data_IF_388701540641
#
_entry.id   IF_388701540641
#
_cell.length_a   1.000
_cell.length_b   1.000
_cell.length_c   1.000
_cell.angle_alpha   90.00
_cell.angle_beta   90.00
_cell.angle_gamma   90.00
#
_symmetry.space_group_name_H-M   'P 1'
#
loop_
_entity.id
_entity.type
_entity.pdbx_description
1 polymer ?
#
# COMPACT_ATOMS: atom_id res chain seq x y z
N UNK A 1 36.53 -36.82 -12.28
CA UNK A 1 35.87 -35.66 -11.48
C UNK A 1 35.44 -34.41 -11.48
N UNK A 2 36.57 -33.49 -12.58
CA UNK A 2 36.50 -31.88 -12.99
C UNK A 2 34.87 -31.75 -13.63
N UNK A 3 34.33 -33.08 -14.40
CA UNK A 3 32.89 -32.39 -15.20
C UNK A 3 31.97 -32.26 -14.48
N UNK A 4 31.60 -32.81 -13.29
CA UNK A 4 30.26 -32.65 -12.60
C UNK A 4 30.48 -31.49 -11.64
N UNK A 5 31.61 -30.99 -11.63
CA UNK A 5 31.88 -29.64 -11.00
C UNK A 5 30.95 -28.25 -11.84
N UNK A 6 31.57 -28.37 -13.07
CA UNK A 6 30.95 -27.33 -13.75
C UNK A 6 29.26 -27.76 -13.91
N UNK A 7 28.58 -28.81 -13.77
CA UNK A 7 27.07 -29.00 -14.33
C UNK A 7 26.35 -28.31 -12.91
N UNK A 8 27.04 -28.51 -11.89
CA UNK A 8 26.74 -27.81 -10.73
C UNK A 8 26.63 -26.52 -10.30
N UNK A 9 27.17 -25.87 -10.90
CA UNK A 9 27.83 -24.21 -10.72
C UNK A 9 26.41 -23.64 -11.94
N UNK A 10 26.72 -24.47 -12.92
CA UNK A 10 25.79 -24.13 -14.07
C UNK A 10 23.99 -23.89 -13.81
N UNK A 11 23.60 -25.00 -12.78
CA UNK A 11 22.36 -25.39 -12.32
C UNK A 11 22.10 -24.03 -11.02
N UNK A 12 22.86 -23.92 -10.57
CA UNK A 12 22.86 -23.05 -9.69
C UNK A 12 22.43 -21.25 -10.38
N UNK A 13 23.14 -21.08 -11.08
CA UNK A 13 23.25 -19.82 -11.80
C UNK A 13 21.90 -19.87 -12.22
N UNK A 14 20.64 -20.40 -12.69
CA UNK A 14 19.85 -20.62 -13.43
C UNK A 14 18.35 -20.45 -12.15
N UNK A 15 18.61 -20.41 -11.01
CA UNK A 15 17.93 -19.76 -9.38
C UNK A 15 18.07 -18.39 -9.84
N UNK A 16 18.86 -17.35 -10.14
CA UNK A 16 18.73 -16.11 -9.72
C UNK A 16 17.18 -15.85 -10.82
N UNK A 17 16.36 -15.98 -10.26
CA UNK A 17 14.13 -15.15 -10.46
C UNK A 17 15.13 -13.66 -9.26
N UNK A 18 15.32 -13.09 -11.10
CA UNK A 18 15.14 -11.55 -10.59
C UNK A 18 13.94 -11.30 -9.51
N UNK A 19 14.06 -10.91 -8.63
CA UNK A 19 13.18 -10.11 -7.81
C UNK A 19 12.68 -9.01 -8.81
N UNK A 20 11.86 -9.16 -9.63
CA UNK A 20 11.14 -8.08 -10.29
C UNK A 20 10.26 -7.58 -9.38
N UNK A 21 10.95 -6.33 -8.88
CA UNK A 21 9.50 -5.54 -7.68
C UNK A 21 8.34 -4.89 -8.30
N UNK A 22 7.07 -5.31 -7.68
CA UNK A 22 5.68 -5.75 -7.90
C UNK A 22 5.27 -4.55 -8.67
N UNK A 23 5.89 -3.68 -8.55
CA UNK A 23 5.59 -1.91 -9.51
C UNK A 23 5.46 -2.14 -10.69
N UNK A 24 6.59 -3.63 -11.33
CA UNK A 24 6.06 -3.56 -12.79
C UNK A 24 5.21 -4.16 -13.40
N UNK A 25 3.80 -4.99 -12.59
CA UNK A 25 2.70 -5.18 -12.89
C UNK A 25 1.63 -3.86 -13.15
N UNK A 26 1.58 -2.45 -12.37
CA UNK A 26 1.27 -1.85 -12.82
C UNK A 26 1.95 -0.69 -14.43
N UNK A 27 3.15 -1.11 -14.52
CA UNK A 27 3.72 -0.14 -15.81
C UNK A 27 3.09 0.12 -16.98
N UNK A 28 1.72 -1.04 -16.69
CA UNK A 28 0.60 -0.39 -18.32
C UNK A 28 -0.24 -0.08 -17.80
N UNK A 29 -0.78 0.11 -16.32
CA UNK A 29 -1.75 1.38 -16.46
C UNK A 29 -1.57 2.81 -15.75
N UNK A 30 -1.88 3.65 -16.54
CA UNK A 30 -1.75 5.12 -16.22
C UNK A 30 -2.62 5.20 -15.21
N UNK A 31 -3.91 4.35 -14.69
CA UNK A 31 -4.69 5.21 -13.95
C UNK A 31 -5.03 3.85 -13.34
N UNK A 32 -5.34 3.69 -11.97
CA UNK A 32 -6.37 3.36 -11.14
C UNK A 32 -7.56 3.39 -10.63
N UNK A 33 -8.94 3.35 -10.34
CA UNK A 33 -9.99 3.70 -9.59
C UNK A 33 -10.44 2.89 -8.84
N UNK A 34 -10.58 2.92 -7.70
CA UNK A 34 -11.49 2.43 -6.90
C UNK A 34 -12.79 3.32 -6.11
N UNK A 35 -13.85 2.60 -6.10
CA UNK A 35 -15.62 3.11 -5.77
C UNK A 35 -15.17 2.45 -4.25
N UNK A 36 -15.19 3.72 -3.33
CA UNK A 36 -15.51 3.26 -1.90
C UNK A 36 -16.60 3.02 -1.37
N UNK A 37 -17.02 1.67 -0.80
CA UNK A 37 -18.41 1.24 -0.71
C UNK A 37 -18.73 1.02 1.23
N UNK A 38 -19.78 1.75 1.59
CA UNK A 38 -20.00 1.54 3.15
C UNK A 38 -21.77 0.55 3.21
N UNK A 39 -21.93 -0.95 3.65
CA UNK A 39 -23.28 -1.57 3.70
C UNK A 39 -23.50 -1.09 2.28
N UNK A 40 -22.90 -1.28 1.13
CA UNK A 40 -23.18 -1.49 0.11
C UNK A 40 -23.74 -0.15 -0.82
N UNK A 41 -23.50 1.29 0.04
CA UNK A 41 -23.88 2.44 -0.49
C UNK A 41 -22.01 2.87 -0.96
N UNK A 42 -22.07 3.70 -2.19
CA UNK A 42 -21.44 4.14 -2.63
C UNK A 42 -21.41 5.64 -1.48
N UNK A 43 -19.51 5.42 -0.81
CA UNK A 43 -19.38 7.12 -0.31
C UNK A 43 -18.10 7.70 -0.44
N UNK A 44 -17.71 7.37 -1.54
CA UNK A 44 -16.49 7.53 -2.25
C UNK A 44 -15.55 7.03 -3.19
N UNK A 45 -14.69 7.39 -3.92
CA UNK A 45 -13.22 7.14 -4.50
C UNK A 45 -12.37 6.89 -3.92
N UNK A 46 -10.97 6.15 -4.63
CA UNK A 46 -9.80 6.52 -4.48
C UNK A 46 -8.78 6.42 -5.94
N UNK A 47 -8.32 7.06 -6.17
CA UNK A 47 -7.69 7.22 -7.47
C UNK A 47 -6.09 7.00 -7.46
N UNK A 48 -5.78 6.31 -8.10
CA UNK A 48 -4.24 6.18 -8.46
C UNK A 48 -3.44 7.07 -9.91
N UNK A 49 -2.51 7.56 -10.21
CA UNK A 49 -2.27 7.79 -11.34
C UNK A 49 -0.69 7.68 -11.26
N UNK A 50 -0.40 6.73 -12.24
CA UNK A 50 1.28 6.52 -12.76
C UNK A 50 1.97 7.03 -13.76
N UNK A 51 3.07 7.83 -13.38
CA UNK A 51 3.71 8.09 -14.43
C UNK A 51 5.21 7.58 -14.70
N UNK A 52 5.63 7.04 -15.62
CA UNK A 52 7.00 6.56 -15.68
C UNK A 52 7.83 6.85 -16.45
N UNK A 53 9.33 7.38 -15.72
CA UNK A 53 10.52 7.77 -16.67
C UNK A 53 11.52 7.20 -16.68
N UNK A 54 11.94 6.01 -17.62
CA UNK A 54 13.09 5.14 -17.69
C UNK A 54 12.67 4.27 -15.82
N UNK A 55 14.01 4.42 -15.03
CA UNK A 55 13.93 3.43 -13.59
C UNK A 55 12.95 4.38 -13.06
N UNK A 56 12.26 5.51 -13.50
CA UNK A 56 11.55 6.38 -12.40
C UNK A 56 10.49 6.11 -12.23
N UNK A 57 9.69 5.51 -11.35
CA UNK A 57 7.77 5.83 -11.40
C UNK A 57 7.83 6.43 -10.43
N UNK A 58 6.35 7.77 -10.77
CA UNK A 58 6.34 8.30 -9.70
C UNK A 58 4.28 7.98 -9.73
N UNK A 59 3.68 7.55 -8.29
CA UNK A 59 2.39 7.31 -7.95
C UNK A 59 2.03 8.42 -7.67
N UNK A 60 1.05 9.43 -7.71
CA UNK A 60 0.13 9.80 -7.09
C UNK A 60 -1.28 9.59 -7.18
N UNK A 61 -1.90 10.36 -5.70
CA UNK A 61 -3.18 9.58 -5.51
C UNK A 61 -4.04 10.34 -4.37
N UNK A 62 -5.40 10.55 -5.21
CA UNK A 62 -6.49 11.20 -3.86
C UNK A 62 -7.51 10.44 -3.59
N UNK A 63 -7.81 10.19 -2.74
CA UNK A 63 -8.65 10.04 -1.73
C UNK A 63 -9.79 10.42 -1.07
N UNK A 64 -10.96 10.27 -1.27
CA UNK A 64 -12.19 11.15 -0.85
C UNK A 64 -13.06 10.44 -0.80
N UNK A 65 -14.19 10.58 0.63
CA UNK A 65 -15.05 9.98 0.80
C UNK A 65 -16.05 10.76 2.13
N UNK A 66 -16.89 10.35 2.05
CA UNK A 66 -18.20 11.22 3.19
C UNK A 66 -18.72 9.71 3.95
N UNK A 67 -18.66 9.92 5.36
CA UNK A 67 -20.20 8.86 5.66
C UNK A 67 -20.87 9.75 6.55
N UNK A 68 -22.38 9.99 6.24
CA UNK A 68 -23.48 10.26 6.62
C UNK A 68 -24.48 9.47 6.99
N UNK A 69 -25.20 9.64 7.92
CA UNK A 69 -26.49 8.88 8.96
C UNK A 69 -27.76 9.55 9.06
N UNK A 70 -28.64 10.00 8.64
CA UNK A 70 -30.06 10.31 8.86
C UNK A 70 -29.52 11.95 8.38
N UNK A 71 -28.98 11.88 7.29
CA UNK A 71 -28.29 13.42 6.67
C UNK A 71 -27.09 14.01 7.82
N UNK A 72 -26.83 13.59 8.54
CA UNK A 72 -25.68 14.18 9.58
C UNK A 72 -24.21 13.21 9.23
N UNK A 73 -23.27 14.26 8.30
CA UNK A 73 -22.00 14.24 8.28
C UNK A 73 -21.76 13.41 9.40
N UNK A 74 -20.97 12.12 9.64
CA UNK A 74 -20.33 11.64 10.90
C UNK A 74 -18.79 11.88 10.45
N UNK A 75 -18.58 11.40 9.21
CA UNK A 75 -17.12 11.03 9.06
C UNK A 75 -16.89 12.01 7.47
N UNK A 76 -15.81 12.86 7.06
CA UNK A 76 -15.52 13.33 6.05
C UNK A 76 -13.79 12.93 5.86
N UNK A 77 -13.43 12.39 4.93
CA UNK A 77 -12.25 12.09 4.68
C UNK A 77 -11.70 12.56 3.32
N UNK A 78 -10.49 12.93 3.37
CA UNK A 78 -9.97 13.23 2.09
C UNK A 78 -8.28 12.97 2.27
N UNK A 79 -7.44 12.56 1.12
CA UNK A 79 -6.09 12.43 1.04
C UNK A 79 -5.68 12.57 -0.04
N UNK A 80 -4.28 13.05 -0.02
CA UNK A 80 -3.50 13.20 -1.40
C UNK A 80 -2.45 12.48 -1.09
N UNK A 81 -1.44 12.21 -1.66
CA UNK A 81 -0.07 11.36 -1.73
C UNK A 81 0.68 11.46 -2.69
N UNK A 82 2.12 11.22 -2.80
CA UNK A 82 3.15 10.92 -3.75
C UNK A 82 4.02 10.15 -3.48
N UNK A 83 4.38 9.13 -4.42
CA UNK A 83 5.18 7.96 -4.25
C UNK A 83 6.30 7.76 -4.98
N UNK A 84 7.36 8.06 -4.65
CA UNK A 84 8.89 8.04 -5.98
C UNK A 84 9.34 6.50 -5.55
N UNK A 85 9.13 6.24 -6.70
CA UNK A 85 10.27 4.50 -6.95
C UNK A 85 11.33 4.73 -7.68
N UNK A 86 12.52 4.30 -7.62
CA UNK A 86 13.27 4.21 -8.59
C UNK A 86 14.21 2.83 -8.57
N UNK A 87 14.59 1.96 -9.50
CA UNK A 87 14.73 0.61 -9.76
C UNK A 87 13.99 0.00 -9.19
N UNK A 88 12.54 0.26 -8.87
CA UNK A 88 11.71 -0.68 -8.25
C UNK A 88 11.52 -0.52 -6.69
N UNK A 89 12.58 0.14 -6.02
CA UNK A 89 12.72 0.61 -4.76
C UNK A 89 11.81 1.93 -4.19
N UNK A 90 11.06 1.81 -3.79
CA UNK A 90 10.11 3.20 -2.68
C UNK A 90 11.29 4.42 -2.30
N UNK A 91 11.71 5.10 -2.78
CA UNK A 91 12.91 6.05 -2.27
C UNK A 91 12.18 7.26 -1.31
N UNK A 92 10.75 7.79 -2.19
CA UNK A 92 10.10 8.65 -1.33
C UNK A 92 8.74 8.75 -1.09
N UNK A 93 7.95 8.64 0.11
CA UNK A 93 6.72 8.87 0.37
C UNK A 93 6.06 10.26 0.94
N UNK A 94 5.45 10.89 0.79
CA UNK A 94 4.86 11.93 1.44
C UNK A 94 2.96 11.92 1.22
N UNK A 95 2.15 12.23 2.25
CA UNK A 95 0.74 11.82 2.18
C UNK A 95 0.23 13.57 2.91
N UNK A 96 -0.97 14.29 2.52
CA UNK A 96 -1.25 14.81 3.71
C UNK A 96 -3.03 14.07 3.29
N UNK A 97 -3.53 14.13 4.95
CA UNK A 97 -5.03 13.46 4.66
C UNK A 97 -5.57 14.63 5.80
N UNK A 98 -7.13 15.15 5.59
CA UNK A 98 -7.82 15.85 6.16
C UNK A 98 -9.39 14.78 6.64
N UNK A 99 -9.04 14.39 8.19
CA UNK A 99 -10.29 13.54 8.55
C UNK A 99 -11.12 14.45 9.92
N UNK A 100 -12.30 14.66 9.09
CA UNK A 100 -13.15 16.26 9.85
C UNK A 100 -12.09 17.36 10.15
N UNK A 101 -11.93 18.05 11.12
CA UNK A 101 -11.11 19.18 11.07
C UNK A 101 -9.69 18.60 11.51
N UNK A 102 -9.03 17.31 11.81
CA UNK A 102 -7.92 17.03 11.75
C UNK A 102 -7.00 16.94 10.50
N UNK A 103 -5.99 17.27 10.31
CA UNK A 103 -4.34 17.30 9.54
C UNK A 103 -3.68 16.15 10.29
N UNK A 104 -3.46 15.79 8.90
CA UNK A 104 -2.47 14.90 9.22
C UNK A 104 -1.48 14.71 8.12
N UNK A 105 0.00 14.24 8.26
CA UNK A 105 1.07 14.14 7.12
C UNK A 105 1.68 13.10 8.01
N UNK A 106 2.40 12.45 6.42
CA UNK A 106 3.60 11.29 6.61
C UNK A 106 4.80 11.92 5.45
N UNK A 107 5.57 11.82 5.79
CA UNK A 107 7.09 11.71 4.33
C UNK A 107 8.09 10.62 5.25
N UNK A 108 8.30 10.30 4.16
CA UNK A 108 9.36 8.55 4.28
C UNK A 108 10.01 9.38 3.47
N UNK A 109 11.66 9.02 3.45
CA UNK A 109 12.88 9.37 3.05
C UNK A 109 13.43 8.13 3.07
N UNK A 110 13.91 7.20 1.91
CA UNK A 110 14.84 6.58 2.58
C UNK A 110 16.14 6.58 2.49
N UNK A 111 17.26 6.61 3.94
CA UNK A 111 18.01 6.66 3.94
C UNK A 111 19.27 6.57 2.78
N UNK A 112 20.25 6.71 3.39
CA UNK A 112 21.86 6.83 2.06
C UNK A 112 22.11 5.29 2.28
N UNK A 113 22.09 4.37 3.02
CA UNK A 113 22.44 3.01 2.71
C UNK A 113 21.29 2.37 2.19
N UNK A 114 20.21 2.63 1.57
CA UNK A 114 19.04 2.03 1.37
C UNK A 114 18.16 0.94 2.30
N UNK A 115 18.63 0.87 3.40
CA UNK A 115 18.05 -0.42 4.34
C UNK A 115 17.18 0.10 5.41
N UNK A 116 16.91 1.54 5.19
CA UNK A 116 15.60 1.97 6.13
C UNK A 116 15.02 3.45 5.59
N UNK A 117 13.91 3.56 6.22
CA UNK A 117 13.01 4.66 6.00
C UNK A 117 13.11 5.32 7.07
N UNK A 118 13.81 7.03 7.02
CA UNK A 118 13.46 7.68 7.74
C UNK A 118 11.77 8.33 7.90
N UNK A 119 11.15 8.02 9.10
CA UNK A 119 9.47 8.40 8.91
C UNK A 119 9.77 9.98 9.91
N UNK A 120 9.19 10.66 9.53
CA UNK A 120 8.31 11.97 9.90
C UNK A 120 6.90 11.86 9.61
N UNK A 121 6.50 11.31 10.54
CA UNK A 121 4.14 11.88 10.24
C UNK A 121 4.02 11.97 11.48
N UNK A 122 2.88 12.53 12.00
CA UNK A 122 2.09 12.90 12.82
C UNK A 122 1.54 12.31 14.09
N UNK A 123 2.02 11.07 13.91
CA UNK A 123 1.67 9.88 15.12
C UNK A 123 2.71 8.94 15.47
N UNK A 124 4.00 9.20 14.70
CA UNK A 124 5.30 7.98 14.69
C UNK A 124 6.08 9.36 13.90
N UNK A 125 7.51 9.08 14.55
CA UNK A 125 9.01 9.73 14.24
C UNK A 125 10.23 8.80 15.11
N UNK A 126 10.53 8.29 13.31
CA UNK A 126 11.47 7.24 13.70
C UNK A 126 12.27 6.56 12.62
N UNK A 127 12.31 5.34 12.24
CA UNK A 127 12.83 4.33 11.24
C UNK A 127 12.38 3.39 11.28
N UNK A 128 12.23 2.40 9.92
CA UNK A 128 11.37 1.30 9.37
C UNK A 128 12.66 0.52 8.68
N UNK A 129 12.57 -0.67 8.27
CA UNK A 129 13.20 -1.62 7.37
C UNK A 129 12.51 -1.03 6.03
N UNK A 130 13.58 -0.47 5.12
CA UNK A 130 13.55 -0.46 3.69
C UNK A 130 12.01 -1.32 2.97
N UNK A 131 12.09 -2.57 2.97
CA UNK A 131 11.17 -3.52 2.88
C UNK A 131 9.83 -3.67 3.53
N UNK A 132 9.83 -2.50 4.53
CA UNK A 132 8.42 -2.25 5.03
C UNK A 132 7.45 -1.78 3.98
N UNK A 133 6.45 -2.03 3.81
CA UNK A 133 5.11 -1.53 2.79
C UNK A 133 5.00 -0.25 3.28
N UNK A 134 4.22 0.52 2.49
CA UNK A 134 3.30 1.81 2.50
C UNK A 134 2.01 0.98 2.66
N UNK A 135 0.95 1.31 3.12
CA UNK A 135 -0.53 0.80 3.75
C UNK A 135 -1.14 1.23 2.37
N UNK A 136 -0.52 1.15 1.38
CA UNK A 136 -1.63 1.68 0.06
C UNK A 136 -2.54 0.51 -0.50
N UNK A 137 -3.70 0.89 -0.84
CA UNK A 137 -4.51 -0.31 -1.87
C UNK A 137 -4.10 -0.65 -2.97
N UNK A 138 -3.48 0.58 -3.70
CA UNK A 138 -2.76 -0.04 -5.30
C UNK A 138 -1.62 -1.20 -5.36
N UNK A 139 -0.86 -1.01 -4.06
CA UNK A 139 0.31 -2.57 -4.38
C UNK A 139 -0.23 -3.71 -3.57
N UNK A 140 -0.34 -4.75 -4.43
CA UNK A 140 -1.34 -5.99 -4.11
C UNK A 140 -0.34 -6.45 -3.01
N UNK A 141 1.28 -6.43 -2.63
CA UNK A 141 2.28 -6.88 -2.00
C UNK A 141 1.95 -6.72 -0.91
N UNK A 142 1.18 -5.52 -0.47
CA UNK A 142 0.34 -5.65 1.09
C UNK A 142 -0.63 -7.05 1.47
N UNK A 143 -0.64 -7.95 0.35
CA UNK A 143 -1.47 -8.97 1.23
C UNK A 143 -0.20 -9.99 2.17
N UNK A 144 0.66 -9.76 1.40
CA UNK A 144 2.03 -10.74 2.12
C UNK A 144 2.59 -10.34 3.06
N UNK A 145 2.51 -8.94 3.56
CA UNK A 145 2.91 -8.45 4.77
C UNK A 145 2.06 -8.72 6.08
N UNK A 146 3.48 -8.75 7.09
CA UNK A 146 2.24 -8.23 8.42
C UNK A 146 2.96 -7.54 9.42
N UNK A 147 3.59 -6.40 8.73
CA UNK A 147 3.38 -5.14 8.99
C UNK A 147 3.15 -4.11 7.97
N UNK A 148 2.89 -2.69 8.03
CA UNK A 148 2.96 -1.72 7.19
C UNK A 148 2.96 -0.46 7.79
N UNK A 149 3.82 0.81 6.72
CA UNK A 149 3.46 1.56 7.40
C UNK A 149 2.47 1.98 7.20
N UNK A 150 1.58 2.90 8.26
CA UNK A 150 0.33 3.93 7.71
C UNK A 150 0.89 4.87 6.87
N UNK A 151 -0.17 5.12 5.99
CA UNK A 151 0.14 5.99 4.63
C UNK A 151 -0.87 7.59 5.49
N UNK A 152 -1.49 7.21 6.49
CA UNK A 152 -2.14 8.41 7.14
C UNK A 152 -1.57 9.08 8.10
N UNK A 153 -0.56 8.47 9.00
CA UNK A 153 -0.10 8.87 10.14
C UNK A 153 1.41 8.34 10.36
N UNK A 154 1.92 7.70 9.86
CA UNK A 154 3.35 7.51 9.72
C UNK A 154 3.73 5.91 10.95
N UNK A 155 2.74 5.82 11.45
CA UNK A 155 2.78 4.42 12.43
C UNK A 155 3.06 3.02 11.47
N UNK A 156 3.90 2.38 12.42
CA UNK A 156 4.30 1.01 11.58
C UNK A 156 2.69 0.33 12.01
N UNK A 157 1.92 -0.34 11.78
CA UNK A 157 0.80 -1.04 11.97
C UNK A 157 0.87 -2.62 11.75
N UNK A 158 0.96 -3.75 12.93
CA UNK A 158 0.76 -4.98 12.28
C UNK A 158 -0.18 -5.25 11.88
N UNK A 159 -0.66 -6.27 11.05
CA UNK A 159 -1.62 -7.10 10.55
C UNK A 159 -1.13 -8.56 10.29
N UNK A 160 -2.74 -8.78 10.29
CA UNK A 160 -2.45 -10.55 9.83
C UNK A 160 -3.32 -10.11 8.41
N UNK A 161 -3.43 -10.90 7.54
CA UNK A 161 -3.76 -11.10 6.31
C UNK A 161 -4.27 -12.51 6.00
N UNK A 162 -5.62 -12.66 6.11
CA UNK A 162 -6.29 -14.27 5.77
C UNK A 162 -6.51 -14.24 4.15
N UNK A 163 -5.96 -14.94 3.43
CA UNK A 163 -6.86 -15.51 2.55
C UNK A 163 -8.44 -16.46 2.57
N UNK A 164 -9.22 -15.73 2.17
CA UNK A 164 -11.02 -16.31 2.63
C UNK A 164 -11.60 -17.54 1.19
N UNK A 165 -10.68 -17.00 -0.33
CA UNK A 165 -11.40 -17.47 -1.05
C UNK A 165 -11.38 -16.84 -2.26
N UNK A 166 -11.82 -17.91 -3.49
CA UNK A 166 -12.51 -16.92 -4.74
C UNK A 166 -13.61 -16.46 -4.57
N UNK A 167 -13.94 -15.43 -5.50
CA UNK A 167 -15.72 -15.30 -5.67
C UNK A 167 -15.20 -14.80 -6.71
N UNK A 168 -16.60 -14.14 -7.02
CA UNK A 168 -17.10 -13.96 -8.43
C UNK A 168 -17.78 -12.31 -8.14
N UNK A 169 -17.16 -11.77 -8.72
CA UNK A 169 -17.63 -9.75 -8.63
C UNK A 169 -18.05 -9.81 -10.00
N UNK A 170 -19.17 -8.56 -9.63
CA UNK A 170 -19.89 -8.21 -11.24
C UNK A 170 -20.25 -6.97 -10.99
N UNK A 171 -19.51 -6.46 -12.64
CA UNK A 171 -18.61 -4.76 -12.12
C UNK A 171 -18.76 -4.60 -13.69
N UNK A 172 -19.85 -3.83 -13.96
CA UNK A 172 -20.37 -3.33 -14.92
C UNK A 172 -20.83 -4.17 -15.82
N UNK A 173 -21.80 -5.29 -15.60
CA UNK A 173 -22.30 -6.23 -16.47
C UNK A 173 -21.37 -7.12 -16.56
N UNK A 174 -19.66 -7.01 -16.14
CA UNK A 174 -18.76 -8.08 -16.49
C UNK A 174 -18.82 -8.89 -15.32
N UNK A 175 -18.42 -9.93 -15.45
CA UNK A 175 -17.81 -11.30 -13.94
C UNK A 175 -16.47 -11.36 -14.00
N UNK A 176 -16.10 -11.18 -12.99
CA UNK A 176 -14.16 -11.36 -12.30
C UNK A 176 -14.12 -11.89 -11.59
N UNK A 177 -12.95 -12.99 -11.67
CA UNK A 177 -12.98 -13.73 -10.10
C UNK A 177 -11.70 -13.30 -9.56
N UNK A 178 -12.27 -12.84 -8.18
CA UNK A 178 -11.22 -11.97 -7.61
C UNK A 178 -10.84 -12.84 -5.95
N UNK A 179 -10.05 -12.77 -5.41
CA UNK A 179 -9.00 -12.99 -4.76
C UNK A 179 -9.91 -12.16 -3.02
N UNK A 180 -10.22 -13.06 -2.41
CA UNK A 180 -10.51 -12.05 -1.08
C UNK A 180 -9.73 -12.48 -0.10
N UNK A 181 -9.46 -11.32 0.18
CA UNK A 181 -8.76 -11.29 1.80
C UNK A 181 -9.33 -10.52 3.02
N UNK A 182 -8.80 -10.92 4.24
CA UNK A 182 -9.23 -10.16 5.42
C UNK A 182 -8.13 -9.49 6.02
N UNK A 183 -8.31 -8.66 6.29
CA UNK A 183 -7.18 -7.77 6.88
C UNK A 183 -7.32 -7.24 8.54
N UNK A 184 -7.04 -8.02 9.25
CA UNK A 184 -6.54 -7.47 10.81
C UNK A 184 -5.35 -6.98 11.26
N UNK A 185 -5.84 -5.64 11.97
CA UNK A 185 -4.65 -4.63 12.13
C UNK A 185 -5.11 -4.73 13.90
N UNK A 186 -3.88 -5.02 14.32
CA UNK A 186 -3.21 -5.30 15.82
C UNK A 186 -2.99 -3.73 16.18
N UNK A 187 -3.99 -2.95 16.39
CA UNK A 187 -3.64 -1.59 16.93
C UNK A 187 -4.08 -1.79 18.33
N UNK A 188 -2.67 -1.83 18.99
CA UNK A 188 -2.73 -2.08 20.02
C UNK A 188 -3.06 -1.04 21.16
N UNK A 189 -4.11 0.01 20.69
CA UNK A 189 -4.39 1.00 21.03
C UNK A 189 -5.63 0.78 22.23
N UNK A 190 -5.08 1.12 23.52
CA UNK A 190 -5.65 0.70 24.95
C UNK A 190 -7.20 1.30 24.62
N UNK A 191 -8.48 0.49 24.50
CA UNK A 191 -9.33 1.35 24.28
C UNK A 191 -9.89 1.64 25.89
N UNK A 192 -9.36 3.12 25.70
CA UNK A 192 -9.81 3.79 27.08
C UNK A 192 -11.10 3.86 27.34
N UNK A 193 -11.66 2.81 28.00
CA UNK A 193 -13.30 2.46 28.01
C UNK A 193 -13.41 3.73 29.06
N UNK A 194 -14.00 5.02 28.43
CA UNK A 194 -14.66 5.64 29.77
C UNK A 194 -15.59 4.98 30.41
N UNK A 195 -15.47 4.74 31.86
CA UNK A 195 -16.34 4.94 32.72
C UNK A 195 -17.15 5.72 32.63
#
# INVERSE_FOLDING_TARGET
>A
MKKIIFFTILYFSLFINSLNGHVQHYLNLNYLEYDLFLNNEKIGSHIFKFEKNGKNIKITSNGSFVVSKLGVKLMNYSTISEELYHDNQLVKFKSNTKQNDKVKYVILNIDKDKLNFDINGSSFNGKANSSTIVGNWWNHEIVKKNEQISPISGRIIKQNVNFLGKEVLKINEKKYTALHFHFLSNDNKPINKKK
#
